data_IF_316364435758
#
_entry.id   IF_316364435758
#
_cell.length_a   1.000
_cell.length_b   1.000
_cell.length_c   1.000
_cell.angle_alpha   90.00
_cell.angle_beta   90.00
_cell.angle_gamma   90.00
#
_symmetry.space_group_name_H-M   'P 1'
#
loop_
_entity.id
_entity.type
_entity.pdbx_description
1 polymer ?
#
# COMPACT_ATOMS: atom_id res chain seq x y z
N UNK A 1 27.48 14.03 3.55
CA UNK A 1 27.02 13.80 2.57
C UNK A 1 25.34 12.63 2.50
N UNK A 2 24.82 13.00 2.39
CA UNK A 2 22.99 12.06 2.89
C UNK A 2 22.28 12.91 2.13
N UNK A 3 21.78 12.28 0.92
CA UNK A 3 21.25 12.48 -0.13
C UNK A 3 20.87 12.41 -1.42
N UNK A 4 21.32 11.37 -2.11
CA UNK A 4 20.72 10.69 -3.08
C UNK A 4 20.92 8.89 -3.10
N UNK A 5 21.12 8.46 -2.03
CA UNK A 5 21.24 6.90 -2.11
C UNK A 5 19.39 6.13 -1.59
N UNK A 6 19.30 7.29 -0.86
CA UNK A 6 17.95 6.91 0.22
C UNK A 6 16.78 7.05 -0.52
N UNK A 7 16.61 7.76 -1.39
CA UNK A 7 14.97 8.27 -2.04
C UNK A 7 14.25 6.65 -2.76
N UNK A 8 15.53 5.90 -3.66
CA UNK A 8 15.23 5.09 -4.90
C UNK A 8 15.02 3.63 -3.55
N UNK A 9 15.28 3.45 -2.72
CA UNK A 9 15.56 2.24 -2.04
C UNK A 9 14.25 2.17 -0.62
N UNK A 10 14.24 3.36 -0.36
CA UNK A 10 12.66 3.61 0.32
C UNK A 10 11.53 3.91 -0.69
N UNK A 11 11.33 4.26 -1.97
CA UNK A 11 10.30 3.66 -2.61
C UNK A 11 10.14 2.55 -2.76
N UNK A 12 10.88 1.85 -2.77
CA UNK A 12 11.12 -0.01 -3.44
C UNK A 12 10.81 -0.31 -2.08
N UNK A 13 10.77 -0.15 -0.65
CA UNK A 13 10.82 -0.88 0.57
C UNK A 13 9.14 -0.47 0.81
N UNK A 14 8.31 -2.17 1.46
CA UNK A 14 7.14 -2.11 1.60
C UNK A 14 7.17 -2.85 2.83
N UNK A 15 6.57 -2.42 3.74
CA UNK A 15 5.49 -2.80 5.11
C UNK A 15 4.22 -3.87 4.55
N UNK A 16 4.44 -4.94 4.95
CA UNK A 16 3.39 -6.07 5.08
C UNK A 16 2.39 -5.60 6.25
N UNK A 17 1.62 -5.86 5.96
CA UNK A 17 0.06 -5.44 6.88
C UNK A 17 -0.82 -6.75 6.65
N UNK A 18 -1.69 -6.68 8.12
CA UNK A 18 -2.78 -7.15 7.59
C UNK A 18 -3.67 -6.48 6.80
N UNK A 19 -4.34 -7.35 5.62
CA UNK A 19 -5.04 -6.95 4.48
C UNK A 19 -6.42 -6.95 5.26
N UNK A 20 -7.39 -4.78 5.07
CA UNK A 20 -8.31 -4.85 5.49
C UNK A 20 -9.59 -5.18 5.19
N UNK A 21 -9.36 -6.79 3.94
CA UNK A 21 -10.76 -7.07 3.31
C UNK A 21 -10.71 -8.69 3.45
N UNK A 22 -10.07 -8.61 4.66
CA UNK A 22 -10.29 -10.52 5.14
C UNK A 22 -9.11 -10.53 6.49
N UNK A 23 -9.56 -11.71 7.19
CA UNK A 23 -8.84 -12.18 8.61
C UNK A 23 -7.28 -12.79 7.92
N UNK A 24 -6.73 -13.31 6.64
CA UNK A 24 -5.72 -14.07 6.20
C UNK A 24 -5.24 -13.62 4.94
N UNK A 25 -5.38 -12.57 4.68
CA UNK A 25 -5.16 -10.97 3.42
C UNK A 25 -3.69 -10.42 3.39
N UNK A 26 -3.02 -9.98 2.71
CA UNK A 26 -2.14 -9.44 3.19
C UNK A 26 -2.16 -7.47 2.01
N UNK A 27 -1.25 -6.45 2.70
CA UNK A 27 -1.18 -5.62 1.95
C UNK A 27 0.12 -4.99 2.10
N UNK A 28 0.56 -4.07 1.52
CA UNK A 28 1.39 -3.33 1.22
C UNK A 28 1.96 -1.93 1.28
N UNK A 29 2.30 -1.75 2.43
CA UNK A 29 1.81 0.46 3.29
C UNK A 29 3.77 0.52 2.77
N UNK A 30 3.53 1.90 2.06
CA UNK A 30 4.90 2.23 1.64
C UNK A 30 5.65 2.81 2.90
N UNK A 31 6.78 2.35 2.81
CA UNK A 31 8.19 2.64 3.47
C UNK A 31 7.92 4.33 3.76
N UNK A 32 7.86 4.47 2.89
CA UNK A 32 8.49 6.15 3.02
C UNK A 32 7.07 7.32 2.77
N UNK A 33 5.90 6.63 2.61
CA UNK A 33 4.24 7.20 2.62
C UNK A 33 3.56 6.54 3.38
N UNK A 34 3.69 6.57 4.79
CA UNK A 34 2.65 6.14 5.48
C UNK A 34 1.44 6.48 5.56
N UNK A 35 0.82 5.20 5.60
CA UNK A 35 -1.17 5.16 5.27
C UNK A 35 -1.08 5.05 3.66
N UNK A 36 -0.48 4.78 2.78
CA UNK A 36 -0.12 5.22 1.22
C UNK A 36 0.09 3.21 1.02
N UNK A 37 -1.03 2.35 0.31
CA UNK A 37 -1.10 0.84 0.08
C UNK A 37 -0.79 0.79 -1.20
N UNK A 38 -0.12 -0.52 -1.84
CA UNK A 38 -0.50 -0.48 -3.31
C UNK A 38 -1.79 -0.87 -3.38
N UNK A 39 -2.76 -0.76 -4.20
CA UNK A 39 -3.89 -1.02 -4.69
C UNK A 39 -4.11 -1.03 -5.81
N UNK A 40 -5.30 -1.90 -6.49
CA UNK A 40 -5.59 -1.17 -8.02
C UNK A 40 -6.39 -0.42 -7.94
N UNK A 41 -6.46 0.54 -8.91
CA UNK A 41 -7.36 1.75 -9.40
C UNK A 41 -7.27 1.52 -11.24
N UNK A 42 -8.45 1.97 -11.55
CA UNK A 42 -8.89 2.33 -12.72
C UNK A 42 -7.65 1.57 -13.83
N UNK A 43 -7.48 0.19 -13.32
CA UNK A 43 -7.14 -0.87 -14.44
C UNK A 43 -5.85 -1.13 -14.18
N UNK A 44 -4.75 -0.09 -13.10
CA UNK A 44 -3.57 -0.17 -13.16
C UNK A 44 -3.63 -0.47 -11.27
N UNK A 45 -1.94 -0.44 -10.40
CA UNK A 45 -1.52 -0.42 -9.33
C UNK A 45 -1.04 0.87 -9.23
N UNK A 46 -1.79 1.03 -8.44
CA UNK A 46 -1.10 2.74 -7.73
C UNK A 46 -1.05 2.60 -6.13
N UNK A 47 -0.65 3.73 -5.70
CA UNK A 47 -0.90 3.97 -4.28
C UNK A 47 -1.93 4.90 -4.04
N UNK A 48 -2.62 4.26 -3.29
CA UNK A 48 -3.63 4.24 -2.85
C UNK A 48 -4.28 4.38 -1.27
N UNK A 49 -5.01 5.29 -0.57
CA UNK A 49 -5.12 5.62 0.90
C UNK A 49 -6.29 4.58 1.07
N UNK A 50 -5.90 4.06 1.91
CA UNK A 50 -7.20 3.46 3.27
C UNK A 50 -7.40 4.35 4.21
N UNK A 51 -8.99 4.76 4.27
CA UNK A 51 -9.07 5.13 5.42
C UNK A 51 -10.40 3.81 6.00
N UNK A 52 -11.24 4.52 7.27
CA UNK A 52 -12.10 3.84 7.71
C UNK A 52 -13.36 4.08 6.83
N UNK A 53 -13.67 4.93 5.77
CA UNK A 53 -14.87 5.57 4.76
C UNK A 53 -14.31 4.96 3.30
N UNK A 54 -13.26 4.23 3.17
CA UNK A 54 -12.62 3.63 2.14
C UNK A 54 -13.68 2.84 1.21
N UNK A 55 -14.16 2.53 0.29
CA UNK A 55 -15.45 1.63 -0.06
C UNK A 55 -14.76 0.32 -0.71
N UNK A 56 -15.59 -0.94 0.14
CA UNK A 56 -14.99 -2.14 0.18
C UNK A 56 -14.18 -2.67 -1.03
N UNK A 57 -14.77 -2.40 -2.15
CA UNK A 57 -13.73 -2.37 -3.60
C UNK A 57 -12.54 -1.96 -3.47
N UNK A 58 -11.81 -1.02 -2.90
CA UNK A 58 -10.84 -0.57 -2.49
C UNK A 58 -10.05 -1.47 -1.74
N UNK A 59 -10.82 -2.05 -0.33
CA UNK A 59 -10.27 -2.57 0.55
C UNK A 59 -9.78 -4.19 -0.01
N UNK A 60 -10.40 -4.67 -0.85
CA UNK A 60 -10.74 -5.94 -1.28
C UNK A 60 -9.40 -5.60 -2.67
N UNK A 61 -9.47 -4.47 -3.19
CA UNK A 61 -8.01 -4.53 -4.79
C UNK A 61 -7.06 -3.65 -4.00
N UNK A 62 -6.59 -3.70 -2.43
CA UNK A 62 -5.64 -3.48 -1.89
C UNK A 62 -5.04 -4.17 -0.84
N UNK A 63 -6.01 -5.73 -1.46
CA UNK A 63 -5.71 -7.05 -0.23
C UNK A 63 -5.01 -8.20 -1.40
N UNK A 64 -4.41 -8.61 -0.74
CA UNK A 64 -3.79 -9.98 -1.65
C UNK A 64 -3.70 -11.34 -1.26
N UNK A 65 -4.65 -12.34 -1.79
CA UNK A 65 -4.78 -13.57 -0.81
C UNK A 65 -4.45 -14.50 -1.15
#
# INVERSE_FOLDING_TARGET
MRGFVLARAADATWWIRPGPAGETGISFESYNQPGMYLGRQFGVVALVTLTDSSPDKLLEDATLF
#
